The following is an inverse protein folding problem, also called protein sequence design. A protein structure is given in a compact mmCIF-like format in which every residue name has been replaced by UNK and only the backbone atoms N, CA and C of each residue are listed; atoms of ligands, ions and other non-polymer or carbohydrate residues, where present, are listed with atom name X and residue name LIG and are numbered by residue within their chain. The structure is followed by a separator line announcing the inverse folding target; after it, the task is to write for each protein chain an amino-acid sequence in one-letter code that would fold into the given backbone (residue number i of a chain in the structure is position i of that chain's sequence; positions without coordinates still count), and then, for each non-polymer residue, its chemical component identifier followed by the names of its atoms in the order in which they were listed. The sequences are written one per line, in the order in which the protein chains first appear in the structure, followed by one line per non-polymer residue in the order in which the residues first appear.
data_IF_604124145015
#
_entry.id   IF_604124145015
#
_cell.length_a   1.000
_cell.length_b   1.000
_cell.length_c   1.000
_cell.angle_alpha   90.00
_cell.angle_beta   90.00
_cell.angle_gamma   90.00
#
_symmetry.space_group_name_H-M   'P 1'
#
loop_
_entity.id
_entity.type
_entity.pdbx_description
1 polymer ?
#
# COMPACT_ATOMS: atom_id res chain seq x y z
N UNK A 1 12.57 -18.09 -15.27
CA UNK A 1 12.97 -18.73 -14.04
C UNK A 1 13.95 -19.78 -14.57
N UNK A 2 15.21 -19.81 -13.78
CA UNK A 2 16.25 -21.09 -13.92
C UNK A 2 15.98 -21.99 -13.16
N UNK A 3 17.15 -23.37 -12.87
CA UNK A 3 16.67 -24.33 -12.50
C UNK A 3 16.47 -24.45 -11.03
N UNK A 4 16.96 -23.04 -10.78
CA UNK A 4 17.34 -22.95 -9.17
C UNK A 4 15.92 -22.17 -8.84
N UNK A 5 15.06 -22.09 -9.68
CA UNK A 5 13.91 -21.00 -9.45
C UNK A 5 13.84 -19.70 -9.52
N UNK A 6 15.39 -19.63 -9.31
CA UNK A 6 15.13 -17.70 -9.49
C UNK A 6 15.11 -16.70 -10.56
N UNK A 7 14.90 -15.96 -9.97
CA UNK A 7 13.90 -14.80 -10.96
C UNK A 7 15.61 -14.13 -12.41
N UNK A 8 14.70 -14.33 -13.32
CA UNK A 8 15.11 -13.98 -13.99
C UNK A 8 15.67 -12.42 -14.21
N UNK A 9 15.37 -12.08 -13.28
CA UNK A 9 15.49 -10.01 -13.26
C UNK A 9 17.02 -9.35 -13.06
N UNK A 10 17.55 -9.26 -14.26
CA UNK A 10 18.77 -8.66 -13.99
C UNK A 10 19.11 -7.57 -12.91
N UNK A 11 18.08 -7.37 -12.38
CA UNK A 11 18.34 -6.57 -10.83
C UNK A 11 17.32 -6.05 -9.58
N UNK A 12 17.39 -6.58 -8.60
CA UNK A 12 16.43 -6.44 -7.86
C UNK A 12 15.68 -5.44 -7.26
N UNK A 13 14.15 -4.53 -7.89
CA UNK A 13 14.08 -3.25 -8.22
C UNK A 13 13.22 -3.43 -6.55
N UNK A 14 13.39 -2.37 -6.36
CA UNK A 14 12.92 -1.65 -4.96
C UNK A 14 11.37 -1.35 -5.30
N UNK A 15 10.74 -1.79 -4.51
CA UNK A 15 9.60 -1.74 -4.85
C UNK A 15 7.93 -1.42 -4.01
N UNK A 16 7.15 -1.08 -3.82
CA UNK A 16 6.31 -0.60 -2.73
C UNK A 16 4.68 -1.05 -3.35
N UNK A 17 3.68 -1.12 -2.20
CA UNK A 17 2.25 -1.44 -2.42
C UNK A 17 2.04 -0.27 -1.65
N UNK A 18 0.84 0.79 -1.78
CA UNK A 18 0.24 1.66 -1.47
C UNK A 18 -1.29 0.94 -1.49
N UNK A 19 -1.95 0.31 -0.37
CA UNK A 19 -3.47 -0.10 -0.25
C UNK A 19 -4.29 1.16 0.25
N UNK A 20 -4.91 1.91 -0.60
CA UNK A 20 -5.91 2.58 -0.20
C UNK A 20 -7.03 2.19 0.08
N UNK A 21 -8.04 2.46 1.04
CA UNK A 21 -8.99 1.60 1.05
C UNK A 21 -10.01 1.92 2.08
N UNK A 22 -11.30 2.53 1.69
CA UNK A 22 -12.56 2.87 2.15
C UNK A 22 -13.03 1.98 3.81
N UNK A 23 -12.41 0.99 3.68
CA UNK A 23 -12.76 0.21 4.94
C UNK A 23 -12.10 0.71 6.45
N UNK A 24 -12.37 0.49 7.40
CA UNK A 24 -11.55 0.71 8.60
C UNK A 24 -10.77 -0.10 8.59
N UNK A 25 -9.24 0.06 9.80
CA UNK A 25 -8.32 -1.11 10.17
C UNK A 25 -9.11 -2.27 10.70
N UNK A 26 -9.89 -2.38 11.14
CA UNK A 26 -10.50 -3.14 11.95
C UNK A 26 -11.58 -4.32 11.29
N UNK A 27 -12.05 -3.55 10.25
CA UNK A 27 -12.93 -4.58 8.98
C UNK A 27 -12.17 -5.18 8.42
N UNK A 28 -10.92 -3.85 7.92
CA UNK A 28 -9.58 -4.86 6.96
C UNK A 28 -9.52 -6.61 7.89
N UNK A 29 -8.88 -6.07 9.06
CA UNK A 29 -8.47 -7.41 9.36
C UNK A 29 -9.67 -8.88 9.52
N UNK A 30 -11.14 -8.00 9.74
CA UNK A 30 -11.64 -8.83 9.81
C UNK A 30 -12.15 -9.81 8.61
N UNK A 31 -11.82 -8.81 7.57
CA UNK A 31 -12.11 -9.95 6.37
C UNK A 31 -10.78 -9.89 6.00
N UNK A 32 -9.65 -10.59 6.38
CA UNK A 32 -8.67 -11.33 6.27
C UNK A 32 -8.49 -10.74 5.05
N UNK A 33 -7.43 -9.29 4.99
CA UNK A 33 -6.82 -8.59 3.74
C UNK A 33 -5.62 -8.80 3.73
N UNK A 34 -4.84 -8.60 4.93
CA UNK A 34 -3.40 -9.35 4.89
C UNK A 34 -3.44 -10.13 4.25
N UNK A 35 -4.08 -11.30 4.19
CA UNK A 35 -3.40 -12.39 4.07
C UNK A 35 -3.73 -12.49 2.65
N UNK A 36 -5.06 -11.88 1.61
CA UNK A 36 -5.01 -11.80 0.80
C UNK A 36 -3.76 -11.09 -0.21
N UNK A 37 -3.94 -10.41 0.55
CA UNK A 37 -2.89 -9.19 -0.35
C UNK A 37 -1.55 -9.75 -0.69
N UNK A 38 -1.10 -10.63 0.89
CA UNK A 38 0.21 -11.38 0.70
C UNK A 38 0.41 -12.09 -0.10
N UNK A 39 -0.47 -12.57 -1.17
CA UNK A 39 -0.11 -13.40 -2.54
C UNK A 39 0.64 -12.62 -3.35
N UNK A 40 0.07 -11.33 -3.47
CA UNK A 40 0.11 -10.17 -4.62
C UNK A 40 1.79 -9.86 -3.90
N UNK A 41 2.10 -9.32 -2.74
CA UNK A 41 3.26 -9.01 -2.05
C UNK A 41 4.52 -10.11 -2.30
N UNK A 42 4.01 -11.33 -1.61
CA UNK A 42 4.99 -12.93 -2.10
C UNK A 42 5.16 -12.52 -3.82
N UNK A 43 4.52 -12.56 -3.92
CA UNK A 43 4.97 -12.39 -6.20
C UNK A 43 5.83 -11.55 -6.36
N UNK A 44 5.53 -10.31 -5.63
CA UNK A 44 6.59 -9.19 -6.27
C UNK A 44 7.65 -9.24 -5.47
N UNK A 45 7.95 -9.95 -4.53
CA UNK A 45 9.32 -10.41 -3.41
C UNK A 45 9.90 -10.98 -4.43
N UNK A 46 9.38 -12.33 -4.99
CA UNK A 46 10.39 -13.35 -5.72
C UNK A 46 10.57 -12.84 -6.98
N UNK A 47 9.87 -12.06 -7.78
CA UNK A 47 10.43 -11.20 -8.70
C UNK A 47 11.49 -10.36 -8.89
N UNK A 48 11.41 -9.74 -7.57
CA UNK A 48 12.48 -8.27 -7.43
C UNK A 48 13.01 -8.07 -5.97
N UNK A 49 12.56 -7.96 -4.95
CA UNK A 49 12.31 -7.53 -3.86
C UNK A 49 11.43 -7.43 -3.00
N UNK A 50 11.68 -7.74 -1.62
CA UNK A 50 10.83 -7.43 -0.70
C UNK A 50 9.71 -5.96 -0.77
N UNK A 51 8.78 -6.08 -1.01
CA UNK A 51 7.85 -4.88 -1.37
C UNK A 51 7.86 -4.25 0.32
N UNK A 52 8.09 -2.72 -0.10
CA UNK A 52 7.49 -2.08 1.34
C UNK A 52 5.61 -1.83 1.18
N UNK A 53 5.06 -1.59 2.35
CA UNK A 53 3.62 -2.19 2.29
C UNK A 53 3.07 -0.45 3.19
N UNK A 54 1.89 0.24 2.73
CA UNK A 54 1.44 1.17 3.10
C UNK A 54 -0.21 0.91 2.90
N UNK A 55 -0.70 0.48 4.11
CA UNK A 55 -2.07 0.27 4.25
C UNK A 55 -2.78 1.78 4.55
N UNK A 56 -4.18 2.55 4.04
CA UNK A 56 -4.49 3.72 4.04
C UNK A 56 -5.57 3.43 4.36
N UNK A 57 -6.18 4.04 5.17
CA UNK A 57 -7.58 3.39 5.70
C UNK A 57 -8.67 3.99 5.86
N UNK A 58 -10.07 3.60 5.61
CA UNK A 58 -10.67 4.75 6.07
C UNK A 58 -10.85 5.96 4.99
N UNK A 59 -10.64 5.61 4.13
CA UNK A 59 -10.25 6.71 2.77
C UNK A 59 -12.26 7.81 2.74
N UNK A 60 -12.24 8.82 1.82
CA UNK A 60 -12.79 9.71 1.72
C UNK A 60 -13.21 9.17 0.01
N UNK A 61 -14.75 8.53 0.40
CA UNK A 61 -14.96 7.52 -1.23
C UNK A 61 -15.42 8.44 -2.36
N UNK A 62 -16.27 9.10 -1.79
CA UNK A 62 -16.92 10.21 -3.06
C UNK A 62 -16.84 12.05 -2.72
N UNK A 63 -16.64 12.47 -3.82
CA UNK A 63 -16.27 14.18 -3.73
C UNK A 63 -17.67 14.56 -3.33
N UNK A 64 -18.79 13.99 -3.40
CA UNK A 64 -19.66 14.67 -3.12
C UNK A 64 -21.27 13.39 -2.71
N UNK A 65 -21.03 13.28 -1.62
CA UNK A 65 -22.00 12.45 -0.59
C UNK A 65 -23.32 11.97 -1.11
N UNK A 66 -23.72 13.96 -1.18
CA UNK A 66 -25.03 14.18 -1.51
C UNK A 66 -25.82 13.26 -2.42
N UNK A 67 -24.85 12.97 -3.49
CA UNK A 67 -25.11 12.29 -4.77
C UNK A 67 -25.04 10.61 -4.29
N UNK A 68 -25.48 9.92 -3.18
CA UNK A 68 -25.05 8.39 -3.25
C UNK A 68 -25.97 8.11 -2.05
N UNK A 69 -26.74 7.08 -1.73
CA UNK A 69 -27.41 6.70 -0.80
C UNK A 69 -26.44 6.00 0.20
N UNK A 70 -25.42 6.52 1.23
CA UNK A 70 -24.92 5.26 1.96
C UNK A 70 -25.06 5.50 3.51
N UNK A 71 -25.78 4.63 3.94
CA UNK A 71 -25.79 4.47 5.38
C UNK A 71 -25.09 3.76 6.23
N UNK A 72 -23.97 2.78 5.75
CA UNK A 72 -23.26 2.22 6.13
C UNK A 72 -21.91 2.88 6.81
N UNK A 73 -21.51 3.99 6.54
CA UNK A 73 -20.71 4.72 7.28
C UNK A 73 -21.15 6.48 7.20
N UNK A 74 -20.76 7.34 8.01
CA UNK A 74 -20.98 8.77 8.52
C UNK A 74 -19.93 9.26 7.27
N UNK A 75 -20.28 10.12 6.36
CA UNK A 75 -19.67 10.81 5.65
C UNK A 75 -19.03 12.19 6.53
N UNK A 76 -19.01 12.28 7.76
CA UNK A 76 -18.95 13.16 8.72
C UNK A 76 -17.78 13.09 9.17
N UNK A 77 -17.23 11.18 9.61
CA UNK A 77 -16.41 10.90 10.42
C UNK A 77 -15.52 10.51 9.00
N UNK A 78 -15.72 10.50 7.83
CA UNK A 78 -14.82 10.08 6.58
C UNK A 78 -14.04 11.36 6.60
N UNK A 79 -14.87 12.55 6.55
CA UNK A 79 -14.39 13.82 6.23
C UNK A 79 -13.49 14.49 7.21
N UNK A 80 -13.58 14.42 8.51
CA UNK A 80 -12.68 14.58 9.88
C UNK A 80 -11.59 13.63 9.31
N UNK A 81 -11.47 12.23 9.24
CA UNK A 81 -10.80 11.27 8.68
C UNK A 81 -9.48 11.95 7.83
N UNK A 82 -10.30 12.23 6.51
CA UNK A 82 -9.29 12.94 5.40
C UNK A 82 -8.46 14.18 5.98
N UNK A 83 -9.27 14.84 7.11
CA UNK A 83 -8.39 15.83 7.45
C UNK A 83 -7.33 16.26 8.41
N UNK A 84 -7.55 14.74 9.12
CA UNK A 84 -6.96 14.26 10.33
C UNK A 84 -5.36 12.96 10.19
N UNK A 85 -6.09 12.22 9.29
CA UNK A 85 -5.26 11.14 9.01
C UNK A 85 -4.47 11.40 7.50
N UNK A 86 -5.53 11.89 6.95
CA UNK A 86 -4.86 11.62 5.18
C UNK A 86 -3.16 12.46 4.79
N UNK A 87 -2.95 13.69 5.71
CA UNK A 87 -1.68 14.26 5.90
C UNK A 87 -0.43 13.34 6.12
N UNK A 88 -0.90 12.85 7.32
CA UNK A 88 0.29 11.80 7.65
C UNK A 88 0.40 10.55 7.05
N UNK A 89 -0.91 9.85 6.47
CA UNK A 89 -0.57 9.20 5.22
C UNK A 89 0.01 9.72 3.99
N UNK A 90 0.21 10.53 3.14
CA UNK A 90 0.81 11.48 2.33
C UNK A 90 2.16 11.70 3.29
N UNK A 91 2.10 11.59 4.12
CA UNK A 91 3.97 11.93 4.93
C UNK A 91 4.47 10.64 4.90
N UNK A 92 3.82 9.33 5.16
CA UNK A 92 4.29 7.76 5.23
C UNK A 92 4.41 7.43 4.02
N UNK A 93 3.66 7.90 2.96
CA UNK A 93 4.03 7.48 1.37
C UNK A 93 5.43 8.44 0.92
N UNK A 94 5.44 9.41 1.13
CA UNK A 94 6.45 10.17 1.04
C UNK A 94 8.12 9.23 1.23
N UNK A 95 8.07 9.47 3.10
CA UNK A 95 9.13 8.32 3.58
C UNK A 95 9.50 6.98 3.05
N UNK A 96 7.92 6.45 2.33
CA UNK A 96 8.31 5.18 2.15
C UNK A 96 8.81 5.24 0.49
N UNK A 97 8.60 6.19 -0.36
CA UNK A 97 9.60 6.56 -1.35
C UNK A 97 10.80 7.01 -1.36
N UNK A 98 11.28 7.70 -0.27
CA UNK A 98 12.15 8.09 -0.26
C UNK A 98 12.88 6.68 0.78
N UNK A 99 12.74 5.39 1.20
CA UNK A 99 13.40 5.04 1.37
C UNK A 99 13.59 3.72 -0.19
N UNK A 100 12.68 3.59 -0.64
CA UNK A 100 12.77 2.88 -1.76
C UNK A 100 14.08 3.45 -3.00
N UNK A 101 13.93 4.85 -3.03
CA UNK A 101 15.13 5.27 -3.63
C UNK A 101 16.61 5.16 -3.05
N UNK A 102 16.54 5.30 -1.59
CA UNK A 102 18.18 4.64 -0.79
C UNK A 102 18.52 3.34 -1.62
N UNK A 103 17.51 2.13 -1.54
CA UNK A 103 17.31 1.03 -1.66
C UNK A 103 17.65 1.05 -2.81
N UNK A 104 17.52 1.45 -3.97
CA UNK A 104 17.83 1.39 -5.20
C UNK A 104 18.94 1.79 -5.66
N UNK A 105 19.39 2.80 -4.50
CA UNK A 105 21.24 3.34 -4.92
C UNK A 105 21.95 1.94 -4.27
N UNK A 106 21.49 1.60 -3.25
CA UNK A 106 22.26 0.43 -2.40
C UNK A 106 22.54 -0.80 -3.47
N UNK A 107 21.72 -1.08 -4.00
CA UNK A 107 21.48 -2.21 -4.86
C UNK A 107 22.50 -2.02 -6.34
N UNK A 108 22.15 -0.56 -6.69
CA UNK A 108 23.17 -0.28 -7.82
C UNK A 108 24.41 -0.17 -7.90
N UNK A 109 24.76 0.32 -6.77
CA UNK A 109 26.51 -0.13 -5.56
C UNK A 109 27.12 -1.68 -5.62
N UNK A 110 26.14 -2.63 -5.40
CA UNK A 110 26.54 -3.89 -5.52
C UNK A 110 26.48 -4.26 -6.54
N UNK A 111 26.16 -3.93 -7.70
CA UNK A 111 26.47 -4.76 -8.97
C UNK A 111 27.68 -3.75 -9.72
#
# INVERSE_FOLDING_TARGET
YDKQYSSLAPQKIATAFIYTMNVTREFMLEQSYPEKLRTTESFMERLFSRPGVLYVYDTYQYSEYSKYKVECFSEEEKARRRKEQFPLDCQKARELGAALARQAEQEQARN
#
